data_IF_020254818302
#
_entry.id   IF_020254818302
#
_cell.length_a   1.000
_cell.length_b   1.000
_cell.length_c   1.000
_cell.angle_alpha   90.00
_cell.angle_beta   90.00
_cell.angle_gamma   90.00
#
_symmetry.space_group_name_H-M   'P 1'
#
loop_
_entity.id
_entity.type
_entity.pdbx_description
1 polymer ?
#
# COMPACT_ATOMS: atom_id res chain seq x y z
N UNK A 1 21.76 4.77 27.50
CA UNK A 1 20.18 4.10 27.53
C UNK A 1 19.63 4.23 26.29
N UNK A 2 19.29 3.61 25.44
CA UNK A 2 18.27 3.69 24.05
C UNK A 2 17.29 3.75 24.71
N UNK A 3 16.17 4.75 24.26
CA UNK A 3 15.27 4.70 24.27
C UNK A 3 14.42 3.87 23.38
N UNK A 4 14.10 2.98 23.51
CA UNK A 4 13.07 2.19 22.91
C UNK A 4 12.03 2.95 22.54
N UNK A 5 11.67 4.07 21.13
CA UNK A 5 10.71 4.74 20.83
C UNK A 5 9.73 3.60 20.27
N UNK A 6 8.45 3.16 20.82
CA UNK A 6 7.38 2.50 20.26
C UNK A 6 6.93 3.08 18.87
N UNK A 7 7.08 2.20 17.77
CA UNK A 7 6.67 2.98 16.84
C UNK A 7 5.13 3.34 16.83
N UNK A 8 4.73 4.46 15.86
CA UNK A 8 3.58 4.93 15.92
C UNK A 8 2.42 3.91 15.21
N UNK A 9 1.73 3.27 15.43
CA UNK A 9 0.84 2.58 14.68
C UNK A 9 0.30 3.21 13.50
N UNK A 10 0.52 4.67 13.36
CA UNK A 10 0.47 5.10 11.85
C UNK A 10 1.36 4.37 11.05
N UNK A 11 2.79 4.51 11.36
CA UNK A 11 3.78 4.32 11.00
C UNK A 11 3.84 2.72 10.86
N UNK A 12 3.54 1.91 11.76
CA UNK A 12 3.56 0.37 11.41
C UNK A 12 2.59 0.53 10.18
N UNK A 13 1.37 0.58 10.15
CA UNK A 13 0.44 0.71 8.86
C UNK A 13 0.97 0.87 7.51
N UNK A 14 2.23 1.99 7.74
CA UNK A 14 2.34 2.35 6.37
C UNK A 14 3.03 0.97 5.99
N UNK A 15 4.49 0.97 6.70
CA UNK A 15 5.29 -0.16 6.75
C UNK A 15 4.57 -1.82 6.03
N UNK A 16 3.15 -2.38 6.90
CA UNK A 16 2.46 -3.35 6.67
C UNK A 16 1.80 -3.05 5.03
N UNK A 17 1.60 -1.95 4.42
CA UNK A 17 0.83 -1.60 3.48
C UNK A 17 1.46 -1.81 2.08
N UNK A 18 2.95 -1.22 2.53
CA UNK A 18 4.09 -1.24 1.49
C UNK A 18 4.74 -2.37 0.99
N UNK A 19 4.76 -3.38 2.46
CA UNK A 19 4.88 -4.74 2.01
C UNK A 19 4.12 -5.39 1.39
N UNK A 20 3.10 -5.67 1.46
CA UNK A 20 1.82 -5.76 0.87
C UNK A 20 1.74 -5.44 -0.76
N UNK A 21 2.08 -4.08 -1.09
CA UNK A 21 2.30 -3.48 -2.34
C UNK A 21 3.29 -4.51 -2.82
N UNK A 22 4.59 -4.64 -2.39
CA UNK A 22 5.83 -4.85 -2.92
C UNK A 22 5.53 -6.45 -3.20
N UNK A 23 4.88 -7.24 -2.79
CA UNK A 23 4.48 -8.60 -2.48
C UNK A 23 3.36 -9.01 -3.52
N UNK A 24 2.06 -8.38 -3.78
CA UNK A 24 0.86 -8.87 -4.24
C UNK A 24 0.91 -7.89 -5.38
N UNK A 25 1.70 -6.67 -5.41
CA UNK A 25 1.48 -5.69 -6.51
C UNK A 25 -0.56 -4.93 -6.26
N UNK A 26 -0.42 -3.63 -6.21
CA UNK A 26 -1.02 -2.43 -5.89
C UNK A 26 -2.62 -3.03 -6.20
N UNK A 27 -2.62 -3.82 -7.05
CA UNK A 27 -4.39 -4.07 -7.43
C UNK A 27 -4.75 -4.66 -6.39
N UNK A 28 -3.80 -5.82 -5.95
CA UNK A 28 -4.20 -7.03 -5.16
C UNK A 28 -4.19 -6.42 -3.91
N UNK A 29 -3.36 -5.72 -3.19
CA UNK A 29 -3.24 -5.00 -2.50
C UNK A 29 -3.90 -4.40 -1.62
N UNK A 30 -4.59 -3.73 -2.90
CA UNK A 30 -5.59 -2.38 -2.52
C UNK A 30 -6.96 -3.06 -2.05
N UNK A 31 -7.34 -4.50 -3.08
CA UNK A 31 -8.65 -5.02 -2.87
C UNK A 31 -8.32 -5.81 -1.87
N UNK A 32 -7.07 -6.10 -0.76
CA UNK A 32 -7.11 -7.32 0.60
C UNK A 32 -7.28 -5.89 1.61
N UNK A 33 -6.72 -4.77 1.49
CA UNK A 33 -7.23 -3.50 2.49
C UNK A 33 -8.49 -3.23 2.50
N UNK A 34 -8.88 -3.44 1.72
CA UNK A 34 -10.58 -3.16 1.73
C UNK A 34 -11.54 -3.87 1.91
N UNK A 35 -11.13 -5.20 1.61
CA UNK A 35 -11.93 -6.55 2.21
C UNK A 35 -11.98 -6.72 3.76
N UNK A 36 -10.39 -6.58 4.38
CA UNK A 36 -9.78 -7.06 5.59
C UNK A 36 -9.97 -5.91 6.58
N UNK A 37 -9.61 -4.71 6.40
CA UNK A 37 -9.33 -3.68 7.35
C UNK A 37 -10.74 -3.14 7.26
N UNK A 38 -11.87 -3.28 7.68
CA UNK A 38 -12.95 -2.71 7.69
C UNK A 38 -13.21 -1.25 8.78
N UNK A 39 -12.44 -1.39 9.77
CA UNK A 39 -12.02 -0.04 10.40
C UNK A 39 -11.83 1.07 9.28
N UNK A 40 -13.10 2.67 10.35
CA UNK A 40 -12.85 3.63 9.39
C UNK A 40 -11.32 4.06 9.00
N UNK A 41 -10.70 3.76 8.09
CA UNK A 41 -9.42 4.19 7.59
C UNK A 41 -9.77 5.50 6.22
N UNK A 42 -8.94 6.55 6.56
CA UNK A 42 -9.55 7.52 5.62
C UNK A 42 -8.44 6.68 4.50
N UNK A 43 -9.19 6.10 3.60
CA UNK A 43 -8.54 5.49 2.38
C UNK A 43 -8.57 6.85 1.54
N UNK A 44 -8.74 7.91 1.03
CA UNK A 44 -8.44 8.88 0.41
C UNK A 44 -6.70 9.33 1.03
N UNK A 45 -6.68 9.79 2.45
CA UNK A 45 -5.44 10.18 2.47
C UNK A 45 -4.26 8.79 2.81
N UNK A 46 -5.15 7.37 2.68
CA UNK A 46 -3.72 6.20 2.27
C UNK A 46 -3.62 6.20 0.80
N UNK A 47 -4.23 6.53 -0.22
CA UNK A 47 -4.08 6.35 -1.24
C UNK A 47 -3.16 7.47 -1.80
N UNK A 48 -3.07 8.79 -1.13
CA UNK A 48 -2.80 10.12 -1.30
C UNK A 48 -1.29 9.51 -1.04
N UNK A 49 -0.91 9.28 0.61
CA UNK A 49 0.45 9.09 0.95
C UNK A 49 0.95 8.01 0.22
N UNK A 50 0.27 6.74 -0.55
CA UNK A 50 1.10 6.15 -1.26
C UNK A 50 1.16 5.82 -2.59
N UNK A 51 0.00 7.18 -3.11
CA UNK A 51 0.23 7.35 -5.09
C UNK A 51 0.42 8.92 -5.20
N UNK A 52 0.35 9.61 -4.04
CA UNK A 52 0.35 10.98 -4.45
C UNK A 52 0.77 11.92 -5.72
N UNK A 53 2.25 11.27 -4.95
CA UNK A 53 3.93 11.38 -6.35
C UNK A 53 3.49 10.81 -7.50
N UNK A 54 2.37 9.86 -7.48
CA UNK A 54 2.66 9.16 -9.06
C UNK A 54 1.60 10.02 -10.14
N UNK A 55 1.84 9.86 -10.86
CA UNK A 55 1.28 10.31 -12.67
C UNK A 55 0.08 9.09 -12.67
N UNK A 56 -1.09 9.26 -13.10
CA UNK A 56 -1.85 8.21 -13.82
C UNK A 56 -1.54 7.43 -14.73
N UNK A 57 -0.39 7.88 -15.52
CA UNK A 57 0.67 6.80 -16.50
C UNK A 57 1.45 6.25 -15.54
N UNK A 58 1.71 6.25 -14.49
CA UNK A 58 2.89 5.56 -13.25
C UNK A 58 1.87 4.47 -12.88
N UNK A 59 0.86 5.17 -12.08
CA UNK A 59 -0.14 3.63 -11.75
C UNK A 59 -0.24 3.31 -12.60
N UNK A 60 -0.86 3.08 -13.59
CA UNK A 60 -1.48 2.25 -15.21
C UNK A 60 -0.27 1.40 -15.26
N UNK A 61 0.60 2.58 -15.32
CA UNK A 61 2.06 1.12 -15.75
C UNK A 61 2.68 0.39 -14.79
N UNK A 62 2.04 0.42 -13.58
CA UNK A 62 2.44 -0.24 -12.67
C UNK A 62 1.26 -1.31 -12.29
N UNK A 63 -0.16 -0.95 -12.67
CA UNK A 63 -1.02 -2.19 -13.13
C UNK A 63 -0.35 -3.21 -14.35
N UNK A 64 -0.13 -2.92 -15.39
CA UNK A 64 -0.04 -3.70 -16.32
C UNK A 64 1.06 -4.57 -16.09
N UNK A 65 2.17 -4.19 -15.53
CA UNK A 65 3.86 -4.74 -15.08
C UNK A 65 3.18 -5.91 -13.83
N UNK A 66 2.00 -5.41 -12.75
CA UNK A 66 1.54 -6.47 -12.02
C UNK A 66 0.89 -7.91 -12.69
N UNK A 67 0.28 -7.28 -13.82
CA UNK A 67 -0.51 -7.92 -14.64
C UNK A 67 0.66 -9.25 -15.51
N UNK A 68 1.85 -8.97 -15.92
CA UNK A 68 2.80 -10.02 -16.92
C UNK A 68 3.43 -10.89 -15.71
N UNK A 69 3.74 -10.18 -14.25
CA UNK A 69 4.41 -11.54 -13.65
C UNK A 69 3.73 -12.04 -12.44
N UNK A 70 2.04 -12.25 -13.30
CA UNK A 70 1.25 -13.46 -12.79
C UNK A 70 1.43 -14.71 -13.28
N UNK A 71 1.87 -14.52 -14.42
CA UNK A 71 1.62 -15.29 -16.06
C UNK A 71 3.57 -16.27 -16.08
N UNK A 72 4.16 -15.91 -15.32
CA UNK A 72 5.53 -17.04 -15.07
C UNK A 72 5.14 -18.32 -13.86
#
# INVERSE_FOLDING_TARGET
MTIVSVPKSDDIRCEAIQALVERLGIGKAAFFIRETMSQPVDYLKVKEQLFGNMTVADICSEIQRNQQSSGS
#
